data_IF_386357701593
#
_entry.id   IF_386357701593
#
_cell.length_a   1.000
_cell.length_b   1.000
_cell.length_c   1.000
_cell.angle_alpha   90.00
_cell.angle_beta   90.00
_cell.angle_gamma   90.00
#
_symmetry.space_group_name_H-M   'P 1'
#
loop_
_entity.id
_entity.type
_entity.pdbx_description
1 polymer ?
#
# COMPACT_ATOMS: atom_id res chain seq x y z
N UNK A 1 -23.72 5.83 -13.05
CA UNK A 1 -22.75 5.76 -12.63
C UNK A 1 -22.79 5.17 -11.54
N UNK A 2 -22.66 3.86 -11.36
CA UNK A 2 -23.58 2.54 -10.62
C UNK A 2 -22.51 2.59 -9.11
N UNK A 3 -23.21 2.82 -8.33
CA UNK A 3 -22.11 2.86 -6.96
C UNK A 3 -21.67 1.30 -6.76
N UNK A 4 -20.64 1.22 -7.39
CA UNK A 4 -20.27 -0.44 -6.63
C UNK A 4 -19.39 -0.53 -5.98
N UNK A 5 -19.54 0.26 -4.57
CA UNK A 5 -19.09 0.73 -3.49
C UNK A 5 -19.48 -0.42 -2.45
N UNK A 6 -20.77 -0.84 -2.53
CA UNK A 6 -21.90 -2.02 -1.67
C UNK A 6 -21.09 -3.20 -1.86
N UNK A 7 -20.09 -3.20 -2.46
CA UNK A 7 -19.16 -4.52 -2.17
C UNK A 7 -18.26 -4.43 -1.57
N UNK A 8 -17.71 -5.16 -0.46
CA UNK A 8 -16.91 -4.88 0.86
C UNK A 8 -15.13 -5.75 0.19
N UNK A 9 -14.55 -4.62 0.42
CA UNK A 9 -12.84 -4.43 -0.04
C UNK A 9 -12.10 -5.51 0.93
N UNK A 10 -11.15 -6.31 0.64
CA UNK A 10 -10.13 -7.24 1.01
C UNK A 10 -9.39 -6.58 2.10
N UNK A 11 -9.28 -6.81 3.31
CA UNK A 11 -8.71 -5.87 4.89
C UNK A 11 -7.67 -5.40 4.54
N UNK A 12 -6.79 -6.42 3.48
CA UNK A 12 -5.61 -6.16 3.51
C UNK A 12 -5.25 -4.96 2.25
N UNK A 13 -6.05 -4.72 1.71
CA UNK A 13 -6.18 -3.93 0.39
C UNK A 13 -6.69 -2.53 1.09
N UNK A 14 -7.72 -2.64 2.01
CA UNK A 14 -7.66 -0.95 2.73
C UNK A 14 -6.64 -0.52 3.44
N UNK A 15 -6.08 -1.82 4.29
CA UNK A 15 -4.47 -1.49 4.87
C UNK A 15 -3.69 -0.54 4.23
N UNK A 16 -3.64 -1.64 3.08
CA UNK A 16 -2.23 -0.65 2.31
C UNK A 16 -2.96 0.83 1.42
N UNK A 17 -4.12 0.39 0.90
CA UNK A 17 -4.64 2.45 0.77
C UNK A 17 -4.53 2.95 2.07
N UNK A 18 -4.52 2.38 3.66
CA UNK A 18 -4.34 3.38 3.96
C UNK A 18 -3.16 3.66 5.04
N UNK A 19 -2.00 3.17 3.70
CA UNK A 19 -0.71 3.72 4.01
C UNK A 19 0.23 2.86 5.05
N UNK A 20 -0.31 1.77 6.07
CA UNK A 20 -0.30 1.10 7.12
C UNK A 20 0.89 -0.35 6.33
N UNK A 21 0.66 -0.33 5.32
CA UNK A 21 1.94 -1.17 4.82
C UNK A 21 1.62 -1.89 3.37
N UNK A 22 2.66 -2.57 2.85
CA UNK A 22 2.33 -3.57 1.89
C UNK A 22 0.96 -4.41 2.09
N UNK A 23 0.19 -4.81 1.14
CA UNK A 23 -0.58 -5.87 0.92
C UNK A 23 -0.33 -7.03 1.42
N UNK A 24 0.86 -7.76 1.32
CA UNK A 24 1.34 -8.84 1.72
C UNK A 24 1.71 -8.44 3.35
N UNK A 25 2.64 -7.56 3.78
CA UNK A 25 2.69 -7.18 5.11
C UNK A 25 1.52 -6.92 5.99
N UNK A 26 0.59 -6.53 5.39
CA UNK A 26 -0.80 -6.41 6.28
C UNK A 26 -1.61 -7.81 6.23
N UNK A 27 -1.38 -8.79 5.40
CA UNK A 27 -1.84 -10.36 5.06
C UNK A 27 -0.73 -11.04 6.30
N UNK A 28 0.13 -11.10 6.54
CA UNK A 28 1.45 -11.49 8.19
C UNK A 28 0.67 -10.24 9.13
N UNK A 29 0.70 -9.64 9.27
CA UNK A 29 -0.13 -8.74 10.76
C UNK A 29 -1.63 -9.43 10.45
N UNK A 30 -2.71 -9.83 9.54
CA UNK A 30 -3.78 -10.69 9.88
C UNK A 30 -3.32 -11.96 10.77
N UNK A 31 -3.16 -12.47 10.05
CA UNK A 31 -2.40 -13.96 10.35
C UNK A 31 -1.48 -14.07 11.69
N UNK A 32 -1.24 -12.72 11.95
CA UNK A 32 -0.26 -12.70 13.21
C UNK A 32 -1.33 -12.10 14.52
N UNK A 33 -2.75 -11.85 14.30
CA UNK A 33 -3.69 -11.70 14.96
C UNK A 33 -3.55 -10.25 15.92
N UNK A 34 -2.81 -9.61 14.77
CA UNK A 34 -2.91 -7.94 15.38
C UNK A 34 -4.00 -6.69 15.28
N UNK A 35 -4.64 -7.66 14.05
CA UNK A 35 -5.55 -6.71 13.24
C UNK A 35 -7.04 -7.25 13.57
N UNK A 36 -7.92 -6.14 14.57
CA UNK A 36 -9.29 -6.54 14.78
C UNK A 36 -10.16 -5.77 13.93
N UNK A 37 -11.03 -5.94 13.49
CA UNK A 37 -12.37 -5.52 12.63
C UNK A 37 -13.57 -5.09 13.21
N UNK A 38 -13.86 -4.12 13.90
CA UNK A 38 -15.25 -3.67 14.89
C UNK A 38 -15.23 -4.61 16.25
N UNK A 39 -13.97 -4.77 16.45
CA UNK A 39 -13.23 -5.06 17.90
C UNK A 39 -13.03 -6.82 17.85
N UNK A 40 -13.53 -7.04 16.85
CA UNK A 40 -12.91 -9.06 16.84
C UNK A 40 -11.86 -9.05 16.17
N UNK A 41 -10.60 -9.66 16.32
CA UNK A 41 -9.53 -10.07 15.93
C UNK A 41 -10.04 -10.88 14.77
N UNK A 42 -9.10 -10.45 13.87
CA UNK A 42 -9.24 -11.31 12.36
C UNK A 42 -7.79 -11.76 12.28
N UNK A 43 -7.92 -13.44 11.55
CA UNK A 43 -6.88 -14.27 11.72
C UNK A 43 -6.49 -14.63 9.78
N UNK A 44 -7.56 -14.17 9.36
CA UNK A 44 -8.11 -14.63 7.92
C UNK A 44 -7.74 -13.42 6.89
N UNK A 45 -6.74 -13.17 5.95
CA UNK A 45 -6.87 -12.57 5.31
C UNK A 45 -7.88 -12.46 4.48
N UNK A 46 -8.95 -13.44 4.20
CA UNK A 46 -9.91 -13.27 3.09
C UNK A 46 -11.00 -12.38 4.27
N UNK A 47 -11.10 -12.02 4.67
CA UNK A 47 -12.36 -10.71 4.95
C UNK A 47 -12.46 -9.51 4.14
N UNK A 48 -13.41 -9.41 3.74
CA UNK A 48 -13.68 -8.26 2.99
C UNK A 48 -14.69 -7.11 4.30
N UNK A 49 -14.14 -6.33 4.15
CA UNK A 49 -14.20 -4.85 4.83
C UNK A 49 -15.11 -4.12 4.17
N UNK A 50 -16.71 -3.89 4.81
CA UNK A 50 -17.49 -3.04 4.36
C UNK A 50 -17.68 -1.58 4.66
N UNK A 51 -17.77 -0.69 3.78
CA UNK A 51 -18.18 0.71 4.09
C UNK A 51 -18.66 1.14 5.60
N UNK A 52 -17.93 1.77 6.82
CA UNK A 52 -18.24 1.67 7.89
C UNK A 52 -17.67 0.94 9.03
N UNK A 53 -17.47 0.13 8.66
CA UNK A 53 -16.37 -0.94 9.44
C UNK A 53 -14.97 -0.26 10.04
N UNK A 54 -14.99 -0.17 11.22
CA UNK A 54 -13.63 -0.01 12.09
C UNK A 54 -12.21 -0.81 12.07
N UNK A 55 -11.59 -0.47 11.30
CA UNK A 55 -10.16 -1.31 10.96
C UNK A 55 -9.23 -0.76 12.39
N UNK A 56 -8.33 -1.69 12.98
CA UNK A 56 -7.81 -1.19 14.00
C UNK A 56 -6.38 -2.04 13.95
N UNK A 57 -5.52 -1.74 13.81
CA UNK A 57 -4.21 -2.41 14.37
C UNK A 57 -3.74 -1.88 15.52
N UNK A 58 -3.20 -3.52 16.47
CA UNK A 58 -3.00 -3.29 17.90
C UNK A 58 -3.39 -2.60 19.09
N UNK A 59 -4.91 -2.53 18.57
CA UNK A 59 -5.66 -1.49 19.13
C UNK A 59 -6.18 -0.01 18.61
N UNK A 60 -5.08 0.72 17.82
CA UNK A 60 -4.99 1.75 17.38
C UNK A 60 -6.32 1.75 15.83
N UNK A 61 -7.03 2.31 15.89
CA UNK A 61 -7.67 3.13 14.71
C UNK A 61 -6.56 3.39 13.42
N UNK A 62 -6.73 2.22 12.39
CA UNK A 62 -6.17 2.99 10.99
C UNK A 62 -6.94 4.29 10.66
N UNK A 63 -5.82 4.88 9.65
CA UNK A 63 -6.53 5.81 8.73
C UNK A 63 -7.67 5.83 7.96
N UNK A 64 -8.15 6.51 7.11
CA UNK A 64 -8.83 6.00 6.28
C UNK A 64 -8.01 5.91 5.06
N UNK A 65 -8.70 5.05 3.66
CA UNK A 65 -7.79 5.27 2.97
C UNK A 65 -7.71 6.36 1.86
N UNK A 66 -6.36 6.82 1.25
CA UNK A 66 -6.28 8.11 0.95
C UNK A 66 -7.41 8.28 -0.50
N UNK A 67 -7.48 9.01 -1.17
CA UNK A 67 -7.74 9.41 -2.31
C UNK A 67 -6.77 8.84 -3.60
N UNK A 68 -7.21 8.06 -4.42
CA UNK A 68 -5.98 7.77 -5.56
C UNK A 68 -5.22 8.24 -6.15
N UNK A 69 -4.51 8.52 -6.74
CA UNK A 69 -3.62 9.73 -6.56
C UNK A 69 -2.44 9.35 -7.62
N UNK A 70 -2.10 9.35 -8.80
CA UNK A 70 -0.82 9.42 -9.58
C UNK A 70 0.13 10.53 -9.47
N UNK A 71 1.45 9.76 -9.48
CA UNK A 71 2.71 11.03 -9.41
C UNK A 71 3.26 10.76 -10.58
N UNK A 72 3.38 11.84 -11.27
CA UNK A 72 5.78 11.71 -12.56
C UNK A 72 6.34 11.56 -11.95
N UNK A 73 7.54 10.34 -12.22
CA UNK A 73 8.48 10.37 -11.20
C UNK A 73 9.58 10.57 -12.39
N UNK A 74 10.69 11.42 -12.79
CA UNK A 74 11.71 11.10 -13.73
C UNK A 74 12.93 10.41 -13.32
N UNK A 75 12.46 8.94 -13.97
CA UNK A 75 13.64 8.22 -12.80
C UNK A 75 14.91 8.60 -13.34
N UNK A 76 16.32 8.26 -12.39
CA UNK A 76 17.42 8.58 -13.32
C UNK A 76 17.89 7.23 -13.33
N UNK A 77 19.34 6.75 -13.84
CA UNK A 77 20.06 5.84 -14.33
C UNK A 77 20.26 5.76 -12.51
N UNK A 78 20.71 4.44 -12.27
CA UNK A 78 21.42 3.78 -10.74
C UNK A 78 20.68 3.36 -10.19
N UNK A 79 19.41 3.73 -9.80
CA UNK A 79 18.11 3.58 -8.94
C UNK A 79 17.73 2.15 -9.15
N UNK A 80 17.08 1.19 -8.45
CA UNK A 80 16.56 0.11 -8.60
C UNK A 80 14.59 0.16 -8.63
N UNK A 81 14.03 0.17 -9.30
CA UNK A 81 12.44 -0.10 -9.13
C UNK A 81 11.76 -1.02 -8.98
N UNK A 82 12.05 -1.05 -7.22
CA UNK A 82 11.80 -2.22 -5.96
C UNK A 82 12.00 -1.36 -4.86
N UNK A 83 10.36 -1.92 -3.79
CA UNK A 83 10.41 -1.56 -2.49
C UNK A 83 11.30 -1.99 -2.02
N UNK A 84 11.84 -3.23 -1.94
CA UNK A 84 13.38 -3.63 -1.46
C UNK A 84 14.05 -4.28 -2.39
N UNK A 85 15.54 -3.78 -2.16
CA UNK A 85 16.41 -4.23 -3.36
C UNK A 85 17.37 -5.24 -2.35
N UNK A 86 16.95 -6.34 -2.26
CA UNK A 86 17.91 -7.62 -2.16
C UNK A 86 19.16 -7.30 -2.03
N UNK A 87 20.10 -6.64 -2.69
CA UNK A 87 21.59 -6.18 -2.72
C UNK A 87 21.82 -5.07 -2.18
N UNK A 88 21.12 -4.40 -1.50
CA UNK A 88 21.33 -3.03 -0.43
C UNK A 88 21.45 -1.98 -1.60
N UNK A 89 20.96 -1.97 -3.61
CA UNK A 89 20.99 -0.99 -3.78
C UNK A 89 20.25 0.14 -3.93
N UNK A 90 20.12 1.04 -4.16
CA UNK A 90 19.71 2.85 -4.11
C UNK A 90 17.97 2.57 -4.73
N UNK A 91 17.19 2.53 -4.36
CA UNK A 91 15.63 2.12 -4.68
C UNK A 91 15.39 3.30 -5.49
N UNK A 92 13.87 3.38 -5.92
CA UNK A 92 13.51 4.55 -6.45
C UNK A 92 12.48 5.62 -5.21
N UNK A 93 11.92 4.73 -4.46
CA UNK A 93 11.18 5.00 -3.01
C UNK A 93 12.72 5.55 -2.18
N UNK A 94 14.25 5.17 -1.99
CA UNK A 94 14.87 6.57 -1.24
C UNK A 94 15.16 6.93 -1.64
N UNK A 95 14.57 7.66 -2.88
CA UNK A 95 15.06 8.95 -3.10
C UNK A 95 13.54 10.00 -3.47
N UNK A 96 12.96 9.77 -2.62
CA UNK A 96 11.51 10.30 -2.90
C UNK A 96 11.37 11.82 -1.71
N UNK A 97 10.60 12.82 -2.20
CA UNK A 97 10.92 13.65 -0.89
C UNK A 97 10.01 13.70 0.20
N UNK A 98 10.77 13.97 1.38
CA UNK A 98 10.00 13.82 3.04
C UNK A 98 8.58 14.49 2.85
N UNK A 99 7.66 13.57 3.20
CA UNK A 99 5.83 14.01 3.11
C UNK A 99 5.28 13.13 2.42
N UNK A 100 6.08 12.35 1.27
CA UNK A 100 5.33 11.66 0.25
C UNK A 100 4.55 10.61 1.23
N UNK A 101 2.97 10.32 0.46
CA UNK A 101 2.75 9.39 0.87
C UNK A 101 3.38 7.95 0.44
N UNK A 102 2.96 6.82 1.37
CA UNK A 102 3.29 5.39 0.77
C UNK A 102 2.89 5.36 -0.92
N UNK A 103 3.73 5.09 -1.90
CA UNK A 103 3.91 4.68 -2.88
C UNK A 103 3.95 3.63 -3.70
N UNK A 104 3.68 3.17 -4.48
CA UNK A 104 4.33 1.98 -6.00
C UNK A 104 4.57 2.39 -7.07
N UNK A 105 5.22 1.80 -8.21
CA UNK A 105 5.73 2.02 -9.04
C UNK A 105 4.71 1.36 -9.67
N UNK A 106 4.11 1.87 -10.83
CA UNK A 106 3.47 1.29 -12.22
C UNK A 106 3.98 0.99 -13.24
N UNK A 107 4.73 -0.41 -13.65
CA UNK A 107 5.57 -0.60 -14.22
C UNK A 107 6.95 -0.92 -13.32
N UNK A 108 8.27 -1.09 -14.02
CA UNK A 108 9.66 -0.73 -13.98
C UNK A 108 10.10 -0.57 -14.99
N UNK A 109 11.60 0.14 -14.76
CA UNK A 109 12.19 0.64 -15.30
C UNK A 109 13.75 -0.02 -15.23
N UNK A 110 14.63 -0.46 -15.65
CA UNK A 110 15.77 -0.99 -15.55
C UNK A 110 16.48 0.09 -14.67
N UNK A 111 17.63 -0.87 -13.86
CA UNK A 111 18.86 0.09 -13.08
C UNK A 111 19.39 1.15 -14.08
N UNK A 112 19.74 0.52 -15.09
CA UNK A 112 20.27 1.28 -16.40
C UNK A 112 19.65 1.98 -17.32
N UNK A 113 18.39 1.86 -16.82
CA UNK A 113 17.25 3.03 -17.54
C UNK A 113 16.82 4.22 -17.40
N UNK A 114 16.77 5.22 -17.96
CA UNK A 114 15.90 6.92 -17.23
C UNK A 114 14.77 7.06 -18.07
N UNK A 115 13.70 7.79 -17.32
CA UNK A 115 12.79 8.05 -17.95
C UNK A 115 11.43 8.25 -16.81
N UNK A 116 10.51 8.19 -17.57
CA UNK A 116 9.02 8.07 -16.95
C UNK A 116 8.67 7.01 -16.41
N UNK A 117 8.39 7.30 -15.03
CA UNK A 117 8.00 6.12 -14.12
C UNK A 117 6.80 6.68 -13.55
N UNK A 118 5.45 6.23 -13.37
CA UNK A 118 4.57 6.09 -12.79
C UNK A 118 4.28 5.76 -11.52
N UNK A 119 4.02 6.64 -10.41
CA UNK A 119 3.92 6.06 -9.04
C UNK A 119 2.29 6.51 -8.59
N UNK A 120 1.99 5.13 -7.99
CA UNK A 120 0.57 5.64 -7.39
C UNK A 120 0.32 5.01 -5.92
N UNK A 121 -0.55 5.74 -4.83
CA UNK A 121 -0.94 5.00 -3.62
C UNK A 121 -2.00 4.05 -3.81
N UNK A 122 -2.77 3.57 -5.00
CA UNK A 122 -3.96 2.67 -5.19
C UNK A 122 -3.09 1.48 -5.98
N UNK A 123 -3.56 0.22 -5.38
CA UNK A 123 -3.06 -1.60 -5.66
C UNK A 123 -3.62 -2.41 -5.12
#
# INVERSE_FOLDING_TARGET
MTDETATGERIAKVMARAGVASRRDAEKMIVAGRVAVNGAVVTSPALDVRPGDKVTLDGKPIDAPQPARLWLYYKPVGLVTSARDEKGRQTVFDTMPEGMPRVMSIGRLDITSEGLLLLTNDG
#
